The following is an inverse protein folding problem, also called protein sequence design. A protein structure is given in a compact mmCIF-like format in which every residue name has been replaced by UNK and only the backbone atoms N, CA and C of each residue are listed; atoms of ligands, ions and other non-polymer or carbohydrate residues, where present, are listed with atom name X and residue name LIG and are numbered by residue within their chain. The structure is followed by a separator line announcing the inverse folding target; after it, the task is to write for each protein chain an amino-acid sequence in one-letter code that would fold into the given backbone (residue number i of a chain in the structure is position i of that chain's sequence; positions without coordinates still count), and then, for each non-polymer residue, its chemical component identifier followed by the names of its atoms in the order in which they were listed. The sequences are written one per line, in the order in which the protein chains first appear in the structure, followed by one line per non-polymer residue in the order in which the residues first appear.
data_IF_156708317333
#
_entry.id   IF_156708317333
#
_cell.length_a   1.000
_cell.length_b   1.000
_cell.length_c   1.000
_cell.angle_alpha   90.00
_cell.angle_beta   90.00
_cell.angle_gamma   90.00
#
_symmetry.space_group_name_H-M   'P 1'
#
loop_
_entity.id
_entity.type
_entity.pdbx_description
1 polymer ?
#
# COMPACT_ATOMS: atom_id res chain seq x y z
N UNK A 1 0.15 22.86 9.52
CA UNK A 1 -0.77 22.52 8.19
C UNK A 1 0.52 23.07 6.84
N UNK A 2 1.51 22.77 6.90
CA UNK A 2 1.99 23.54 5.22
C UNK A 2 2.69 22.31 4.58
N UNK A 3 2.81 21.98 3.47
CA UNK A 3 3.45 21.17 2.58
C UNK A 3 3.61 20.22 1.84
N UNK A 4 1.66 19.98 1.54
CA UNK A 4 1.38 18.83 0.66
C UNK A 4 0.68 19.41 -0.99
N UNK A 5 0.90 20.66 -0.79
CA UNK A 5 0.45 21.49 -2.22
C UNK A 5 0.86 20.62 -3.37
N UNK A 6 2.33 20.91 -3.23
CA UNK A 6 3.05 20.93 -4.64
C UNK A 6 2.41 19.02 -4.98
N UNK A 7 2.72 17.95 -3.92
CA UNK A 7 2.69 16.89 -4.34
C UNK A 7 0.33 16.59 -4.86
N UNK A 8 0.30 16.74 -4.37
CA UNK A 8 -1.17 16.81 -4.78
C UNK A 8 -1.03 17.40 -6.24
N UNK A 9 -0.86 18.58 -6.35
CA UNK A 9 -0.52 18.73 -7.52
C UNK A 9 0.29 18.33 -8.72
N UNK A 10 1.05 17.45 -8.37
CA UNK A 10 1.70 16.12 -9.00
C UNK A 10 0.76 15.30 -9.84
N UNK A 11 -0.05 14.86 -8.61
CA UNK A 11 -0.74 13.50 -8.45
C UNK A 11 -1.86 13.30 -9.80
N UNK A 12 -2.77 15.39 -9.59
CA UNK A 12 -3.58 16.11 -10.42
C UNK A 12 -2.76 15.60 -11.67
N UNK A 13 -1.97 16.39 -12.07
CA UNK A 13 -1.62 16.00 -13.60
C UNK A 13 -0.97 15.14 -14.03
N UNK A 14 -0.95 14.39 -13.07
CA UNK A 14 -0.45 12.97 -13.64
C UNK A 14 -1.96 12.50 -13.74
N UNK A 15 -3.19 12.35 -13.44
CA UNK A 15 -4.00 11.78 -13.55
C UNK A 15 -5.07 12.57 -15.36
N UNK A 16 -4.63 13.65 -14.79
CA UNK A 16 -5.27 14.37 -16.25
C UNK A 16 -4.18 14.29 -17.07
N UNK A 17 -3.42 13.61 -17.13
CA UNK A 17 -2.33 13.48 -18.43
C UNK A 17 -2.29 11.93 -18.89
N UNK A 18 -2.85 10.88 -17.38
CA UNK A 18 -2.88 9.40 -18.03
C UNK A 18 -4.13 9.11 -18.85
N UNK A 19 -5.34 9.91 -18.87
CA UNK A 19 -6.50 10.01 -19.68
C UNK A 19 -6.32 10.51 -20.94
N UNK A 20 -4.85 10.92 -21.34
CA UNK A 20 -4.60 11.16 -22.99
C UNK A 20 -3.69 10.20 -23.76
N UNK A 21 -2.84 10.07 -22.38
CA UNK A 21 -1.27 9.17 -22.92
C UNK A 21 -1.04 8.22 -22.19
N UNK A 22 0.29 7.53 -22.24
CA UNK A 22 0.72 6.85 -20.85
C UNK A 22 1.46 8.35 -20.43
N UNK A 23 1.80 7.98 -18.89
CA UNK A 23 2.00 9.27 -18.28
C UNK A 23 2.69 8.52 -16.93
N UNK A 24 3.66 8.59 -15.92
CA UNK A 24 3.85 8.16 -14.37
C UNK A 24 4.67 9.41 -13.81
N UNK A 25 4.55 9.16 -12.74
CA UNK A 25 5.05 10.04 -11.70
C UNK A 25 5.80 9.38 -11.06
N UNK A 26 7.31 9.87 -10.96
CA UNK A 26 8.78 9.40 -9.79
C UNK A 26 8.85 10.42 -8.75
N UNK A 27 8.59 9.60 -7.59
CA UNK A 27 8.02 10.02 -6.44
C UNK A 27 10.16 9.93 -5.93
N UNK A 28 10.75 10.98 -5.80
CA UNK A 28 12.18 10.63 -5.35
C UNK A 28 12.60 11.14 -3.58
N UNK A 29 13.71 10.50 -2.93
CA UNK A 29 13.38 11.00 -1.56
C UNK A 29 14.04 9.73 -0.75
N UNK A 30 14.55 10.10 0.23
CA UNK A 30 14.83 8.60 1.04
C UNK A 30 13.96 7.61 2.02
N UNK A 31 13.97 6.21 1.33
CA UNK A 31 13.67 5.31 2.03
C UNK A 31 12.76 5.38 3.46
N UNK A 32 11.73 5.69 3.51
CA UNK A 32 10.82 6.19 4.17
C UNK A 32 9.19 6.55 4.41
N UNK A 33 8.39 6.09 5.19
CA UNK A 33 7.01 6.03 5.19
C UNK A 33 6.48 7.64 4.06
N UNK A 34 7.27 8.67 4.09
CA UNK A 34 6.60 9.62 3.30
C UNK A 34 6.41 9.34 1.62
N UNK A 35 7.02 8.16 0.99
CA UNK A 35 7.14 7.77 0.08
C UNK A 35 5.53 7.22 -0.21
N UNK A 36 5.26 6.34 0.71
CA UNK A 36 3.90 5.40 1.25
C UNK A 36 2.90 6.82 1.62
N UNK A 37 3.24 8.07 1.89
CA UNK A 37 1.93 8.30 2.04
C UNK A 37 1.60 9.26 1.13
N UNK A 38 2.56 9.71 0.20
CA UNK A 38 2.31 10.73 -0.97
C UNK A 38 1.75 8.97 -2.06
N UNK A 39 2.12 8.21 -2.32
CA UNK A 39 1.55 7.19 -2.98
C UNK A 39 0.10 7.08 -2.29
N UNK A 40 -0.45 7.11 -1.31
CA UNK A 40 -1.37 6.73 -0.78
C UNK A 40 -2.55 8.09 -0.94
N UNK A 41 -2.47 8.89 -0.88
CA UNK A 41 -2.92 10.12 -1.50
C UNK A 41 -3.60 9.98 -2.66
N UNK A 42 -2.51 9.91 -3.93
CA UNK A 42 -2.51 8.83 -4.83
C UNK A 42 -3.65 7.90 -4.97
N UNK A 43 -3.13 6.87 -4.20
CA UNK A 43 -4.06 5.48 -3.98
C UNK A 43 -5.41 6.22 -3.97
N UNK A 44 -6.01 6.82 -2.78
CA UNK A 44 -6.84 7.22 -2.17
C UNK A 44 -7.61 7.83 -3.38
N UNK A 45 -7.32 8.73 -4.14
CA UNK A 45 -7.80 9.43 -5.13
C UNK A 45 -8.27 8.19 -5.89
N UNK A 46 -7.29 7.76 -6.83
CA UNK A 46 -7.66 6.21 -7.90
C UNK A 46 -8.50 5.15 -7.15
N UNK A 47 -8.09 4.89 -5.99
CA UNK A 47 -9.93 4.27 -6.08
C UNK A 47 -11.25 4.63 -5.69
N UNK A 48 -11.26 5.70 -5.62
CA UNK A 48 -12.22 6.61 -5.44
C UNK A 48 -12.89 6.82 -7.49
N UNK A 49 -11.76 7.07 -7.74
CA UNK A 49 -12.06 7.08 -9.88
C UNK A 49 -12.27 5.85 -10.29
N UNK A 50 -11.39 4.94 -9.81
CA UNK A 50 -11.80 3.59 -10.46
C UNK A 50 -12.94 2.92 -10.86
N UNK A 51 -14.18 3.00 -10.12
CA UNK A 51 -15.56 2.54 -10.24
C UNK A 51 -16.21 3.47 -11.74
N UNK A 52 -15.74 4.89 -11.52
CA UNK A 52 -15.90 5.91 -12.71
C UNK A 52 -15.11 5.50 -13.84
N UNK A 53 -13.91 5.26 -13.67
CA UNK A 53 -13.43 5.31 -14.81
C UNK A 53 -12.25 3.89 -14.97
N UNK A 54 -12.32 3.01 -16.10
CA UNK A 54 -12.15 2.09 -16.47
C UNK A 54 -10.47 1.95 -16.27
N UNK A 55 -9.48 2.59 -17.19
CA UNK A 55 -8.06 2.86 -16.63
C UNK A 55 -7.70 3.47 -15.73
N UNK A 56 -8.42 4.42 -14.67
CA UNK A 56 -8.19 4.35 -13.17
C UNK A 56 -8.10 2.89 -12.69
N UNK A 57 -9.25 1.79 -13.01
CA UNK A 57 -9.41 0.61 -12.60
C UNK A 57 -8.19 -0.19 -13.02
N UNK A 58 -7.66 -0.55 -13.81
CA UNK A 58 -6.48 -1.12 -14.66
C UNK A 58 -5.14 -0.31 -13.54
N UNK A 59 -5.04 0.87 -13.20
CA UNK A 59 -4.04 1.00 -12.54
C UNK A 59 -4.55 0.38 -11.09
N UNK A 60 -5.54 0.36 -10.44
CA UNK A 60 -5.66 0.30 -9.20
C UNK A 60 -5.24 -1.76 -9.29
N UNK A 61 -5.91 -2.27 -10.20
CA UNK A 61 -5.57 -3.46 -10.33
C UNK A 61 -4.38 -4.07 -10.52
N UNK A 62 -3.35 -3.35 -10.81
CA UNK A 62 -2.12 -3.60 -11.37
C UNK A 62 -1.54 -3.00 -9.92
N UNK A 63 -1.92 -2.29 -9.02
CA UNK A 63 -0.90 -1.99 -7.84
C UNK A 63 -1.18 -2.79 -6.71
N UNK A 64 -2.67 -4.01 -6.52
CA UNK A 64 -3.17 -4.69 -6.02
C UNK A 64 -2.25 -5.57 -6.09
N UNK A 65 -2.01 -6.10 -7.63
CA UNK A 65 -1.17 -7.50 -8.05
C UNK A 65 0.32 -7.43 -7.53
N UNK A 66 1.28 -6.15 -7.62
CA UNK A 66 2.54 -5.89 -7.32
C UNK A 66 2.44 -6.18 -5.98
N UNK A 67 1.60 -5.29 -4.29
CA UNK A 67 1.51 -5.40 -3.47
C UNK A 67 1.40 -6.75 -2.54
N UNK A 68 0.70 -7.79 -4.01
CA UNK A 68 0.40 -9.37 -3.36
C UNK A 68 1.53 -9.73 -4.01
N UNK A 69 2.31 -9.78 -5.12
CA UNK A 69 3.62 -10.11 -5.45
C UNK A 69 4.48 -9.70 -3.91
N UNK A 70 4.59 -8.85 -3.69
CA UNK A 70 5.34 -8.14 -2.63
C UNK A 70 5.39 -9.07 -1.21
N UNK A 71 4.00 -9.50 -0.68
CA UNK A 71 3.64 -10.06 0.43
C UNK A 71 3.87 -11.79 -0.18
N UNK A 72 4.10 -12.53 -1.25
CA UNK A 72 4.60 -13.71 -1.57
C UNK A 72 6.26 -13.84 -1.40
N UNK A 73 6.57 -12.84 -1.43
CA UNK A 73 8.30 -12.78 -1.49
C UNK A 73 8.62 -12.74 0.34
N UNK A 74 7.35 -12.21 1.14
CA UNK A 74 7.94 -12.17 2.48
C UNK A 74 7.84 -13.45 2.88
N UNK A 75 6.77 -13.92 2.36
CA UNK A 75 5.91 -15.30 2.57
C UNK A 75 7.53 -16.20 2.63
N UNK A 76 7.94 -16.28 1.01
CA UNK A 76 8.82 -17.47 0.91
C UNK A 76 10.47 -17.35 1.66
N UNK A 77 10.83 -15.74 2.11
CA UNK A 77 12.12 -15.29 2.67
C UNK A 77 11.96 -16.09 3.96
N UNK A 78 10.12 -16.52 4.68
CA UNK A 78 10.16 -16.43 5.62
C UNK A 78 9.79 -18.14 6.08
N UNK A 79 9.96 -18.28 5.15
CA UNK A 79 9.85 -19.98 4.85
C UNK A 79 11.12 -20.64 4.91
N UNK A 80 12.24 -20.01 4.21
CA UNK A 80 13.64 -20.81 3.75
C UNK A 80 14.20 -20.38 5.00
N UNK A 81 13.94 -19.27 5.91
CA UNK A 81 14.36 -19.12 7.32
C UNK A 81 14.07 -19.99 8.42
N UNK A 82 12.75 -21.30 7.77
CA UNK A 82 11.77 -21.94 9.26
C UNK A 82 11.19 -21.25 9.86
N UNK A 83 11.30 -20.07 9.68
CA UNK A 83 10.48 -18.76 10.52
C UNK A 83 8.99 -18.61 10.69
N UNK A 84 8.50 -19.47 9.60
CA UNK A 84 6.63 -19.68 9.37
C UNK A 84 6.22 -20.84 10.45
N UNK A 85 5.04 -20.88 11.33
CA UNK A 85 4.54 -21.50 12.15
C UNK A 85 4.19 -22.72 10.96
N UNK A 86 4.43 -23.56 11.72
CA UNK A 86 4.20 -25.39 11.34
C UNK A 86 2.17 -25.67 10.54
N UNK A 87 2.46 -25.63 10.05
CA UNK A 87 0.86 -25.67 8.73
C UNK A 87 -0.04 -24.90 8.46
N UNK A 88 1.46 -23.66 8.10
CA UNK A 88 0.69 -22.76 7.10
C UNK A 88 0.50 -22.79 5.55
N UNK A 89 -0.62 -22.72 5.31
CA UNK A 89 -0.34 -22.54 3.46
C UNK A 89 0.07 -21.05 3.22
N UNK A 90 1.15 -21.09 2.17
CA UNK A 90 2.05 -20.52 2.10
C UNK A 90 1.21 -19.07 0.90
N UNK A 91 0.20 -19.84 0.33
CA UNK A 91 -0.57 -19.14 -0.37
C UNK A 91 -1.38 -17.67 -0.02
N UNK A 92 -2.10 -18.38 1.11
CA UNK A 92 -3.36 -18.02 2.12
C UNK A 92 -2.30 -17.05 2.64
N UNK A 93 -1.22 -17.60 3.36
CA UNK A 93 -0.22 -16.60 4.21
C UNK A 93 -0.22 -15.38 3.69
N UNK A 94 0.19 -15.04 2.00
CA UNK A 94 0.71 -14.08 1.57
C UNK A 94 -0.84 -13.27 1.36
N UNK A 95 -2.19 -13.84 1.06
CA UNK A 95 -3.14 -13.18 1.33
C UNK A 95 -3.57 -12.27 2.11
N UNK A 96 -3.29 -12.96 3.33
CA UNK A 96 -3.26 -12.37 5.04
C UNK A 96 -2.40 -11.31 5.15
N UNK A 97 -1.11 -11.20 4.52
CA UNK A 97 -0.15 -9.80 4.87
C UNK A 97 -0.96 -9.35 3.74
N UNK A 98 -1.59 -9.77 2.36
CA UNK A 98 -1.67 -8.37 1.57
C UNK A 98 -2.82 -7.62 2.25
N UNK A 99 -3.79 -8.39 3.18
CA UNK A 99 -4.91 -8.02 3.29
C UNK A 99 -4.21 -7.13 4.84
N UNK A 100 -3.63 -7.40 5.54
CA UNK A 100 -3.75 -6.87 6.57
C UNK A 100 -2.55 -5.61 6.72
N UNK A 101 -1.77 -5.47 5.52
CA UNK A 101 -1.09 -4.64 5.10
C UNK A 101 -2.13 -3.05 3.89
N UNK A 102 -3.08 -3.25 3.79
CA UNK A 102 -3.97 -2.68 3.13
C UNK A 102 -3.61 -1.01 3.41
N UNK A 103 -3.29 -0.24 2.15
CA UNK A 103 -2.90 1.20 2.55
C UNK A 103 -4.01 1.64 3.24
N UNK A 104 -5.63 1.35 3.29
CA UNK A 104 -6.01 2.32 3.55
C UNK A 104 -7.17 2.20 5.39
N UNK A 105 -5.91 1.15 5.99
CA UNK A 105 -5.81 0.49 7.72
C UNK A 105 -5.27 1.37 7.98
N UNK A 106 -3.98 1.91 7.41
CA UNK A 106 -3.18 2.77 8.00
C UNK A 106 -3.81 4.29 7.75
N UNK A 107 -4.69 4.90 6.78
CA UNK A 107 -5.37 6.37 6.22
C UNK A 107 -6.68 6.37 7.55
N UNK A 108 -7.41 5.18 7.81
CA UNK A 108 -8.05 4.97 8.95
C UNK A 108 -7.40 5.31 10.18
N UNK A 109 -6.90 4.10 10.67
CA UNK A 109 -6.34 4.37 12.11
C UNK A 109 -5.35 5.63 12.33
N UNK A 110 -4.69 6.06 11.62
CA UNK A 110 -3.84 7.27 11.72
C UNK A 110 -4.59 8.35 11.11
N UNK A 111 -5.19 8.61 10.06
CA UNK A 111 -5.66 9.95 9.56
C UNK A 111 -6.79 9.99 10.18
N UNK A 112 -8.00 9.06 10.43
CA UNK A 112 -9.16 9.44 10.80
C UNK A 112 -9.36 9.21 12.55
N UNK A 113 -8.47 8.19 12.78
CA UNK A 113 -8.78 7.96 14.52
C UNK A 113 -7.67 8.05 15.09
N UNK A 114 -6.53 9.32 14.65
CA UNK A 114 -5.70 9.69 15.67
C UNK A 114 -4.60 8.67 16.01
N UNK A 115 -4.16 7.77 15.30
CA UNK A 115 -3.56 6.98 15.93
C UNK A 115 -1.84 7.59 15.76
N UNK A 116 -0.74 7.03 16.02
CA UNK A 116 0.13 7.62 15.55
C UNK A 116 0.84 6.21 14.87
N UNK A 117 1.91 7.14 13.90
CA UNK A 117 2.27 5.97 12.80
C UNK A 117 3.15 4.88 13.55
N UNK A 118 3.89 5.46 14.66
CA UNK A 118 4.28 4.42 15.34
C UNK A 118 3.44 3.23 16.32
N UNK A 119 2.42 4.00 16.60
CA UNK A 119 0.97 2.67 17.07
C UNK A 119 0.37 2.24 16.08
N UNK A 120 0.34 2.20 15.03
CA UNK A 120 -0.05 1.10 13.97
C UNK A 120 1.02 0.58 13.66
N UNK A 121 2.36 0.56 13.40
CA UNK A 121 3.12 -0.16 12.93
C UNK A 121 3.40 -0.90 13.97
N UNK A 122 3.76 -0.84 15.19
CA UNK A 122 3.47 -1.55 16.37
C UNK A 122 1.77 -2.82 16.79
N UNK A 123 1.27 -2.36 16.30
CA UNK A 123 0.42 -3.58 16.44
C UNK A 123 -0.02 -4.13 15.02
N UNK A 124 0.35 -3.90 13.35
CA UNK A 124 0.04 -4.70 12.97
C UNK A 124 1.43 -5.30 12.48
N UNK A 125 2.63 -5.50 13.47
CA UNK A 125 4.05 -6.37 13.53
C UNK A 125 3.68 -7.10 14.64
N UNK A 126 3.00 -7.42 15.55
CA UNK A 126 2.14 -7.68 16.58
C UNK A 126 1.33 -8.60 16.20
N UNK A 127 -0.20 -8.48 15.17
CA UNK A 127 -0.95 -9.20 14.87
C UNK A 127 -0.17 -10.16 13.52
N UNK A 128 0.89 -9.40 12.59
CA UNK A 128 1.52 -10.29 12.06
C UNK A 128 2.77 -11.01 12.47
N UNK A 129 2.93 -10.87 13.69
CA UNK A 129 3.99 -11.88 14.24
C UNK A 129 2.67 -13.08 15.31
N UNK A 130 1.90 -12.81 15.33
CA UNK A 130 1.28 -13.59 16.24
C UNK A 130 0.31 -14.64 15.00
N UNK A 131 0.17 -14.16 13.78
CA UNK A 131 -0.90 -14.70 12.52
C UNK A 131 0.93 -15.87 12.38
N UNK A 132 1.69 -15.80 11.72
CA UNK A 132 2.42 -16.20 10.78
C UNK A 132 3.95 -17.18 11.84
N UNK A 133 4.18 -16.80 12.75
CA UNK A 133 5.37 -17.31 13.82
C UNK A 133 4.64 -17.96 14.90
#
# INVERSE_FOLDING_TARGET
MAGRDPERAAVDRLLDAASARLAALVLEGEAGIGKTTVWRDAVGQVRAAAHADAQVGAVWEQIGTERLNGARLIVGHLEERGGLRSGLDLAGTADLIWVLNDPGFYHMLVHRRGWSTGAYERQLTDVLVRQLL
#
